data_IF_110524000057
#
_entry.id   IF_110524000057
#
_cell.length_a   1.000
_cell.length_b   1.000
_cell.length_c   1.000
_cell.angle_alpha   90.00
_cell.angle_beta   90.00
_cell.angle_gamma   90.00
#
_symmetry.space_group_name_H-M   'P 1'
#
loop_
_entity.id
_entity.type
_entity.pdbx_description
1 polymer ?
#
# COMPACT_ATOMS: atom_id res chain seq x y z
N UNK A 1 7.41 -13.96 15.51
CA UNK A 1 6.66 -13.20 16.33
C UNK A 1 6.19 -12.03 15.83
N UNK A 2 5.32 -11.07 16.01
CA UNK A 2 5.23 -9.50 15.68
C UNK A 2 5.16 -8.74 16.59
N UNK A 3 6.06 -8.22 16.80
CA UNK A 3 6.13 -6.65 17.57
C UNK A 3 6.52 -5.58 17.74
N UNK A 4 6.07 -4.26 18.45
CA UNK A 4 6.87 -3.35 18.45
C UNK A 4 7.73 -3.49 18.83
N UNK A 5 8.83 -2.30 18.06
CA UNK A 5 9.92 -2.19 18.81
C UNK A 5 10.01 -1.48 19.96
N UNK A 6 11.31 -2.22 20.59
CA UNK A 6 12.10 -1.73 21.51
C UNK A 6 13.27 -2.45 21.78
N UNK A 7 14.00 -1.87 23.06
CA UNK A 7 15.08 -1.50 23.35
C UNK A 7 16.26 -3.28 22.71
N UNK A 8 15.53 -4.15 22.95
CA UNK A 8 16.06 -5.00 22.41
C UNK A 8 16.39 -6.07 21.66
N UNK A 9 15.26 -4.99 20.40
CA UNK A 9 15.33 -5.27 19.07
C UNK A 9 16.45 -4.18 18.57
N UNK A 10 16.90 -3.41 19.32
CA UNK A 10 17.76 -2.54 18.14
C UNK A 10 19.65 -3.37 17.78
N UNK A 11 19.81 -4.21 18.46
CA UNK A 11 20.64 -4.97 18.36
C UNK A 11 20.49 -6.07 16.93
N UNK A 12 19.48 -6.63 16.62
CA UNK A 12 19.46 -7.52 15.67
C UNK A 12 18.50 -6.77 14.63
N UNK A 13 18.22 -5.59 14.93
CA UNK A 13 18.38 -4.85 13.77
C UNK A 13 19.18 -3.98 12.99
N UNK A 14 20.11 -3.71 13.62
CA UNK A 14 21.63 -3.43 12.88
C UNK A 14 22.20 -4.36 12.46
N UNK A 15 21.76 -5.87 12.30
CA UNK A 15 22.23 -7.36 11.79
C UNK A 15 21.25 -7.02 10.38
N UNK A 16 20.40 -6.50 10.32
CA UNK A 16 19.42 -6.38 9.18
C UNK A 16 20.01 -6.21 7.92
N UNK A 17 19.96 -6.93 7.02
CA UNK A 17 20.26 -7.18 5.15
C UNK A 17 19.35 -7.59 4.28
N UNK A 18 18.26 -6.44 3.44
CA UNK A 18 17.85 -6.68 2.56
C UNK A 18 18.20 -6.93 1.45
N UNK A 19 19.70 -7.16 1.23
CA UNK A 19 20.36 -7.30 0.27
C UNK A 19 20.32 -6.34 -0.71
N UNK A 20 20.43 -6.45 -2.00
CA UNK A 20 20.56 -5.55 -3.24
C UNK A 20 19.18 -5.34 -3.61
N UNK A 21 18.65 -4.07 -4.14
CA UNK A 21 18.07 -3.28 -4.12
C UNK A 21 17.32 -2.43 -3.14
N UNK A 22 17.92 -3.59 -1.93
CA UNK A 22 17.23 -3.01 -0.77
C UNK A 22 18.21 -2.18 0.45
N UNK A 23 18.65 -0.87 -0.12
CA UNK A 23 20.25 -0.87 0.83
C UNK A 23 19.32 0.38 1.51
N UNK A 24 17.98 1.46 0.90
CA UNK A 24 17.65 1.81 1.74
C UNK A 24 16.46 1.84 3.00
N UNK A 25 16.41 0.28 2.82
CA UNK A 25 15.51 -0.70 4.07
C UNK A 25 16.36 -0.99 4.97
N UNK A 26 17.76 -1.57 4.40
CA UNK A 26 19.15 -1.77 5.52
C UNK A 26 19.06 -0.68 5.72
N UNK A 27 19.81 0.22 5.44
CA UNK A 27 20.04 2.07 5.96
C UNK A 27 18.92 2.30 7.13
N UNK A 28 17.87 2.51 7.07
CA UNK A 28 16.62 2.50 8.05
C UNK A 28 16.76 1.67 8.86
N UNK A 29 16.78 0.29 8.54
CA UNK A 29 16.91 -0.84 9.77
C UNK A 29 17.87 -0.38 10.92
N UNK A 30 19.06 -0.30 10.27
CA UNK A 30 20.07 0.00 11.21
C UNK A 30 20.45 1.24 11.94
N UNK A 31 20.10 2.19 11.47
CA UNK A 31 20.48 3.79 11.42
C UNK A 31 19.26 4.73 12.26
N UNK A 32 18.37 4.21 11.35
CA UNK A 32 16.98 5.36 12.00
C UNK A 32 15.92 4.46 12.24
N UNK A 33 15.60 3.29 12.41
CA UNK A 33 14.64 2.55 13.03
C UNK A 33 14.04 2.77 14.56
N UNK A 34 15.22 2.89 15.18
CA UNK A 34 15.10 2.94 16.91
C UNK A 34 14.82 4.64 16.65
N UNK A 35 15.69 5.75 16.11
CA UNK A 35 15.04 6.72 16.47
C UNK A 35 13.61 7.70 16.12
N UNK A 36 13.31 6.99 14.48
CA UNK A 36 11.85 7.08 14.34
C UNK A 36 10.88 6.34 15.24
N UNK A 37 10.99 5.65 15.81
CA UNK A 37 10.13 4.83 16.61
C UNK A 37 10.33 5.31 17.97
N UNK A 38 11.27 5.79 18.50
CA UNK A 38 11.48 6.27 19.98
C UNK A 38 11.00 7.58 20.27
N UNK A 39 10.91 8.23 18.85
CA UNK A 39 10.29 9.64 18.89
C UNK A 39 9.11 9.90 18.00
N UNK A 40 8.50 9.00 18.01
CA UNK A 40 6.96 8.57 17.66
C UNK A 40 6.82 9.20 16.02
N UNK A 41 8.05 9.29 15.33
CA UNK A 41 8.22 9.90 13.83
C UNK A 41 7.27 8.36 13.10
N UNK A 42 7.02 7.24 13.38
CA UNK A 42 6.45 6.15 13.28
C UNK A 42 6.36 5.27 13.87
N UNK A 43 5.59 3.93 14.37
CA UNK A 43 5.53 2.92 14.81
C UNK A 43 6.26 1.85 13.88
N UNK A 44 7.39 1.41 14.82
CA UNK A 44 8.67 0.50 13.63
C UNK A 44 7.49 -0.84 14.38
N UNK A 45 7.52 -1.91 13.54
CA UNK A 45 6.92 -2.91 13.67
C UNK A 45 8.31 -4.19 13.38
N UNK A 46 8.27 -5.50 14.18
CA UNK A 46 9.67 -6.04 13.96
C UNK A 46 8.76 -7.72 14.24
N UNK A 47 9.07 -8.36 12.49
CA UNK A 47 8.50 -9.70 12.63
C UNK A 47 9.84 -10.51 12.41
N UNK A 48 10.04 -11.34 13.63
CA UNK A 48 11.11 -11.83 14.21
C UNK A 48 10.52 -13.16 14.15
N UNK A 49 12.16 -14.06 14.63
CA UNK A 49 12.18 -15.11 15.41
C UNK A 49 12.87 -14.67 16.43
N UNK A 50 13.68 -16.11 17.75
CA UNK A 50 14.07 -15.58 18.57
C UNK A 50 15.58 -15.12 18.90
N UNK A 51 15.94 -15.22 17.50
CA UNK A 51 17.26 -14.76 17.25
C UNK A 51 17.51 -13.64 16.19
N UNK A 52 16.70 -13.70 15.52
CA UNK A 52 16.84 -12.66 13.93
C UNK A 52 15.16 -11.90 13.78
N UNK A 53 15.73 -10.69 13.09
CA UNK A 53 14.79 -9.98 12.68
C UNK A 53 14.70 -10.84 10.97
N UNK A 54 13.58 -10.91 11.02
CA UNK A 54 13.01 -11.80 9.23
C UNK A 54 12.75 -10.32 8.91
N UNK A 55 11.38 -9.58 8.87
CA UNK A 55 11.09 -8.36 8.02
C UNK A 55 10.90 -7.58 9.10
N UNK A 56 11.02 -6.05 8.83
CA UNK A 56 10.07 -4.79 9.72
C UNK A 56 9.19 -3.69 8.67
N UNK A 57 8.48 -3.31 9.42
CA UNK A 57 7.56 -2.25 8.86
C UNK A 57 7.46 -1.40 9.46
N UNK A 58 7.06 -0.16 9.05
CA UNK A 58 6.45 1.18 9.59
C UNK A 58 4.71 1.66 9.79
N UNK A 59 4.18 1.85 10.10
CA UNK A 59 2.90 2.42 10.35
C UNK A 59 2.97 3.66 11.04
N UNK A 60 2.23 4.68 10.41
CA UNK A 60 2.25 6.08 10.98
C UNK A 60 0.68 6.53 10.12
N UNK A 61 0.22 7.93 11.42
CA UNK A 61 -1.13 8.24 10.50
C UNK A 61 -0.98 9.39 9.41
N UNK A 62 -1.70 9.27 8.18
CA UNK A 62 -1.44 10.13 7.10
C UNK A 62 -2.77 10.24 6.31
N UNK A 63 -2.45 11.69 5.37
CA UNK A 63 -3.17 12.09 4.78
C UNK A 63 -3.44 12.04 3.12
N UNK A 64 -3.69 11.11 2.54
CA UNK A 64 -3.58 10.74 1.03
C UNK A 64 -4.41 12.42 0.54
N UNK A 65 -3.68 12.88 -0.36
CA UNK A 65 -4.22 13.91 -1.09
C UNK A 65 -4.52 13.50 -2.44
N UNK A 66 -5.82 12.53 -2.93
CA UNK A 66 -6.28 12.72 -4.45
C UNK A 66 -7.01 13.86 -5.02
N UNK A 67 -5.71 14.05 -5.67
CA UNK A 67 -5.87 14.71 -6.65
C UNK A 67 -6.43 14.44 -7.95
N UNK A 68 -7.96 14.83 -8.32
CA UNK A 68 -8.42 14.30 -9.75
C UNK A 68 -7.54 14.81 -10.79
N UNK A 69 -6.83 14.59 -11.64
CA UNK A 69 -6.13 15.41 -12.82
C UNK A 69 -7.38 16.09 -13.76
N UNK A 70 -7.63 17.37 -13.36
CA UNK A 70 -8.35 18.32 -14.30
C UNK A 70 -8.34 18.36 -15.79
N UNK A 71 -7.34 17.95 -16.20
CA UNK A 71 -7.58 17.96 -17.76
C UNK A 71 -7.79 16.76 -18.45
N UNK A 72 -8.10 15.69 -18.05
CA UNK A 72 -8.37 14.80 -18.78
C UNK A 72 -10.37 14.70 -18.89
N UNK A 73 -11.06 15.81 -18.29
CA UNK A 73 -12.33 15.09 -17.86
C UNK A 73 -12.96 15.52 -19.52
N UNK A 74 -12.75 15.52 -20.67
CA UNK A 74 -13.81 15.72 -21.07
C UNK A 74 -14.05 14.70 -22.58
N UNK A 75 -12.55 13.85 -22.50
CA UNK A 75 -12.64 12.72 -23.08
C UNK A 75 -14.05 11.23 -23.06
N UNK A 76 -15.38 11.29 -23.71
CA UNK A 76 -16.38 10.62 -23.82
C UNK A 76 -15.73 9.05 -24.53
N UNK A 77 -16.57 8.29 -24.63
CA UNK A 77 -16.01 6.68 -25.21
C UNK A 77 -16.17 7.28 -26.90
N UNK A 78 -16.78 8.02 -27.28
CA UNK A 78 -17.19 8.75 -29.04
C UNK A 78 -15.67 9.11 -29.11
N UNK A 79 -15.13 10.21 -28.47
CA UNK A 79 -13.76 10.76 -28.51
C UNK A 79 -12.48 9.68 -28.46
N UNK A 80 -12.68 8.63 -27.83
CA UNK A 80 -11.33 7.66 -27.68
C UNK A 80 -11.43 6.40 -28.43
N UNK A 81 -12.96 6.10 -28.88
CA UNK A 81 -13.10 5.30 -30.22
C UNK A 81 -12.69 5.78 -31.47
N UNK A 82 -13.08 7.18 -31.46
CA UNK A 82 -12.24 8.02 -32.68
C UNK A 82 -10.79 7.77 -32.63
N UNK A 83 -9.75 8.43 -31.63
CA UNK A 83 -8.48 8.14 -31.32
C UNK A 83 -8.04 7.06 -31.91
N UNK A 84 -8.20 5.92 -31.03
CA UNK A 84 -7.91 4.29 -31.76
C UNK A 84 -8.10 3.88 -32.73
N UNK A 85 -9.32 4.56 -33.96
CA UNK A 85 -9.51 4.60 -35.10
C UNK A 85 -8.57 5.03 -36.13
N UNK A 86 -8.18 6.27 -35.68
CA UNK A 86 -7.12 6.96 -36.35
C UNK A 86 -5.68 6.67 -36.36
N UNK A 87 -5.80 5.93 -35.14
CA UNK A 87 -4.57 5.15 -34.88
C UNK A 87 -4.33 3.89 -35.88
N UNK A 88 -5.15 3.58 -35.55
CA UNK A 88 -4.91 2.11 -36.47
C UNK A 88 -5.07 2.69 -38.09
N UNK A 89 -4.81 3.46 -39.17
CA UNK A 89 -4.73 4.20 -39.61
C UNK A 89 -3.47 4.63 -40.19
N UNK A 90 -2.82 5.39 -38.83
CA UNK A 90 -1.41 5.75 -38.63
C UNK A 90 -0.53 5.41 -38.27
N UNK A 91 0.42 4.42 -38.48
CA UNK A 91 1.29 4.14 -37.37
C UNK A 91 2.22 4.90 -36.55
N UNK A 92 2.82 6.22 -37.23
CA UNK A 92 2.96 7.12 -36.29
C UNK A 92 2.27 7.83 -35.13
N UNK A 93 1.18 7.47 -35.37
CA UNK A 93 -0.12 8.23 -34.05
C UNK A 93 -0.70 6.88 -32.40
N UNK A 94 0.11 5.46 -33.70
CA UNK A 94 -0.28 4.26 -31.95
C UNK A 94 0.13 4.91 -30.88
N UNK A 95 1.13 4.44 -30.49
CA UNK A 95 2.04 5.26 -29.29
C UNK A 95 1.40 6.70 -28.80
N UNK A 96 1.48 8.03 -29.20
CA UNK A 96 1.28 9.06 -28.80
C UNK A 96 -0.54 8.47 -28.08
N UNK A 97 -1.44 8.36 -29.27
CA UNK A 97 -3.22 7.76 -28.81
C UNK A 97 -2.90 6.54 -27.79
N UNK A 98 -2.37 5.67 -27.21
CA UNK A 98 -2.14 4.32 -26.83
C UNK A 98 -2.04 5.48 -25.63
N UNK A 99 -1.14 6.61 -25.25
CA UNK A 99 -1.18 7.11 -24.02
C UNK A 99 -2.21 8.03 -23.74
N UNK A 100 -2.66 8.61 -24.80
CA UNK A 100 -4.00 9.52 -24.02
C UNK A 100 -4.81 8.13 -23.62
N UNK A 101 -5.57 7.21 -24.70
CA UNK A 101 -6.35 6.36 -23.68
C UNK A 101 -5.95 5.73 -22.27
N UNK A 102 -5.00 5.23 -22.23
CA UNK A 102 -4.20 4.79 -21.35
C UNK A 102 -4.37 6.10 -20.13
N UNK A 103 -4.04 7.41 -20.24
CA UNK A 103 -4.62 8.76 -19.21
C UNK A 103 -6.28 8.79 -18.87
N UNK A 104 -6.73 8.51 -19.76
CA UNK A 104 -8.71 8.29 -20.07
C UNK A 104 -8.75 7.35 -18.71
N UNK A 105 -8.35 6.31 -19.72
CA UNK A 105 -8.91 5.20 -18.74
C UNK A 105 -8.58 5.02 -17.16
N UNK A 106 -6.91 5.58 -16.53
CA UNK A 106 -6.79 5.97 -15.32
C UNK A 106 -7.61 7.20 -14.40
N UNK A 107 -7.72 7.92 -15.53
CA UNK A 107 -8.90 8.92 -14.54
C UNK A 107 -10.13 8.68 -14.49
N UNK A 108 -10.77 7.93 -15.51
CA UNK A 108 -12.02 7.24 -15.35
C UNK A 108 -11.72 6.59 -13.64
N UNK A 109 -10.79 5.08 -13.94
CA UNK A 109 -10.53 4.67 -12.34
C UNK A 109 -10.74 5.53 -11.11
N UNK A 110 -9.78 6.38 -11.36
CA UNK A 110 -9.56 6.83 -10.24
C UNK A 110 -10.10 7.99 -9.31
N UNK A 111 -11.32 8.51 -10.71
CA UNK A 111 -12.47 8.94 -10.43
C UNK A 111 -13.89 8.22 -9.49
N UNK A 112 -13.88 6.81 -10.12
CA UNK A 112 -14.67 5.95 -9.96
C UNK A 112 -14.14 5.43 -8.12
N UNK A 113 -13.28 5.34 -7.98
CA UNK A 113 -12.69 5.17 -6.44
C UNK A 113 -12.97 5.78 -5.63
N UNK A 114 -12.99 7.28 -6.00
CA UNK A 114 -13.07 8.65 -5.14
C UNK A 114 -14.65 8.75 -4.61
N UNK A 115 -15.66 8.20 -5.66
CA UNK A 115 -16.87 8.34 -5.73
C UNK A 115 -17.19 7.48 -4.86
N UNK A 116 -16.60 5.79 -5.05
CA UNK A 116 -17.08 4.53 -3.96
C UNK A 116 -16.49 5.39 -2.54
N UNK A 117 -15.43 5.83 -2.30
CA UNK A 117 -14.74 5.86 -0.94
C UNK A 117 -15.71 7.30 -0.31
N UNK A 118 -15.95 8.01 -1.07
CA UNK A 118 -16.56 9.75 -0.72
C UNK A 118 -18.35 8.75 -0.66
N UNK A 119 -19.06 8.41 -0.78
CA UNK A 119 -20.11 7.42 -0.50
C UNK A 119 -19.85 6.14 0.42
N UNK A 120 -18.68 5.60 0.73
CA UNK A 120 -18.79 4.87 1.93
C UNK A 120 -18.98 5.72 2.79
N UNK A 121 -18.16 6.87 2.80
CA UNK A 121 -17.86 7.69 3.83
C UNK A 121 -18.92 8.84 4.12
N UNK A 122 -19.41 9.39 3.65
CA UNK A 122 -20.50 9.98 3.71
C UNK A 122 -21.78 8.84 4.24
N UNK A 123 -22.31 7.46 3.54
CA UNK A 123 -23.26 7.03 4.05
C UNK A 123 -22.97 6.64 6.26
N UNK A 124 -21.92 6.01 5.93
CA UNK A 124 -21.36 5.79 7.38
C UNK A 124 -20.57 6.13 8.39
N UNK A 125 -19.96 7.24 7.97
CA UNK A 125 -18.83 8.00 9.09
C UNK A 125 -19.53 9.77 9.10
N UNK A 126 -20.60 10.03 8.72
CA UNK A 126 -21.19 11.19 8.41
C UNK A 126 -19.65 12.00 7.96
N UNK A 127 -18.70 12.04 7.39
CA UNK A 127 -17.68 13.06 6.90
C UNK A 127 -17.96 13.37 5.68
N UNK A 128 -18.47 14.35 5.86
CA UNK A 128 -18.54 15.87 4.47
C UNK A 128 -16.82 16.02 4.49
N UNK A 129 -16.36 15.28 3.22
CA UNK A 129 -14.33 15.33 3.19
C UNK A 129 -14.52 16.16 1.84
N UNK A 130 -13.93 17.58 2.32
CA UNK A 130 -13.34 18.31 1.13
C UNK A 130 -12.13 17.75 0.19
N UNK A 131 -13.51 17.46 -0.65
CA UNK A 131 -12.75 16.88 -1.89
C UNK A 131 -11.59 16.05 -2.38
N UNK A 132 -10.37 16.15 -1.27
CA UNK A 132 -9.32 15.55 -2.05
C UNK A 132 -8.82 14.85 -0.54
N UNK A 133 -9.17 14.96 0.67
CA UNK A 133 -7.89 14.46 1.70
C UNK A 133 -8.63 12.99 1.72
N UNK A 134 -8.14 12.00 2.10
CA UNK A 134 -8.30 10.75 2.98
C UNK A 134 -7.85 9.99 4.20
N UNK A 135 -8.24 9.89 4.78
CA UNK A 135 -7.66 9.48 6.23
C UNK A 135 -7.34 7.64 6.29
N UNK A 136 -5.57 8.01 6.15
CA UNK A 136 -4.97 6.56 5.75
C UNK A 136 -3.94 6.23 6.92
N UNK A 137 -3.20 5.24 6.79
CA UNK A 137 -1.90 5.11 7.43
C UNK A 137 -1.10 4.58 6.76
N UNK A 138 0.17 5.17 6.50
CA UNK A 138 1.22 5.14 5.72
C UNK A 138 2.04 4.04 5.94
N UNK A 139 2.05 3.02 5.18
CA UNK A 139 2.88 2.10 5.25
C UNK A 139 4.66 3.10 4.83
N UNK A 140 5.33 3.00 5.39
CA UNK A 140 6.57 4.04 5.03
C UNK A 140 7.76 3.28 4.96
N UNK A 141 7.79 2.53 5.59
CA UNK A 141 9.05 1.32 5.14
C UNK A 141 8.40 -0.18 5.33
N UNK A 142 9.26 -0.90 4.53
CA UNK A 142 9.15 -2.49 4.45
C UNK A 142 10.11 -3.24 3.86
N UNK A 143 10.65 -3.43 4.84
CA UNK A 143 11.68 -4.26 4.96
C UNK A 143 12.08 -5.86 5.03
N UNK A 144 12.29 -6.88 4.19
CA UNK A 144 12.46 -8.20 3.85
C UNK A 144 14.02 -8.51 4.49
N UNK A 145 14.36 -9.56 5.11
CA UNK A 145 15.63 -10.07 4.96
C UNK A 145 16.20 -10.75 3.58
N UNK A 146 17.40 -10.72 3.49
CA UNK A 146 17.67 -11.16 1.88
C UNK A 146 17.07 -12.79 1.83
N UNK A 147 17.32 -13.51 2.47
CA UNK A 147 17.24 -14.74 2.80
C UNK A 147 15.77 -15.30 2.64
N UNK A 148 14.79 -14.40 2.92
CA UNK A 148 13.34 -14.75 2.84
C UNK A 148 12.97 -13.86 1.68
N UNK A 149 13.59 -13.69 0.65
CA UNK A 149 13.12 -13.05 -0.28
C UNK A 149 12.43 -14.27 -1.60
N UNK A 150 11.64 -13.61 -2.18
CA UNK A 150 10.87 -14.93 -3.09
C UNK A 150 11.95 -15.88 -4.03
N UNK A 151 13.04 -15.19 -4.49
CA UNK A 151 14.31 -15.63 -4.99
C UNK A 151 15.04 -16.46 -4.33
N UNK A 152 15.24 -15.92 -3.31
CA UNK A 152 15.79 -16.77 -1.89
C UNK A 152 15.51 -18.25 -1.77
N UNK A 153 14.15 -18.03 -1.48
CA UNK A 153 13.22 -18.76 -1.02
C UNK A 153 12.76 -20.28 -2.26
N UNK A 154 12.52 -19.36 -3.22
CA UNK A 154 12.49 -20.18 -4.70
C UNK A 154 13.73 -21.62 -4.67
N UNK A 155 14.71 -20.56 -4.82
CA UNK A 155 16.09 -21.77 -4.75
C UNK A 155 16.33 -22.78 -4.24
N UNK A 156 15.88 -22.45 -3.05
CA UNK A 156 16.13 -23.10 -1.51
C UNK A 156 14.98 -24.17 -1.28
N UNK A 157 14.10 -24.55 -2.26
CA UNK A 157 12.54 -25.33 -1.63
C UNK A 157 11.93 -25.42 -3.01
N UNK A 158 13.05 -25.54 -4.11
CA UNK A 158 12.35 -25.92 -5.79
C UNK A 158 11.04 -26.48 -5.70
N UNK A 159 10.64 -27.60 -4.82
CA UNK A 159 9.61 -28.37 -4.80
C UNK A 159 8.54 -28.05 -3.65
N UNK A 160 8.75 -26.88 -2.98
CA UNK A 160 7.73 -26.48 -2.33
C UNK A 160 6.47 -25.19 -3.28
N UNK A 161 5.17 -25.08 -3.14
CA UNK A 161 4.35 -24.08 -3.31
C UNK A 161 4.74 -22.88 -2.59
N UNK A 162 5.99 -22.47 -2.49
CA UNK A 162 6.02 -21.44 -1.65
C UNK A 162 5.48 -19.88 -1.84
N UNK A 163 4.86 -19.52 -1.59
CA UNK A 163 4.29 -17.94 -1.78
C UNK A 163 5.19 -17.10 -1.31
N UNK A 164 5.05 -15.68 -1.91
CA UNK A 164 6.12 -14.68 -1.90
C UNK A 164 5.72 -14.49 -0.09
N UNK A 165 6.75 -14.77 0.79
CA UNK A 165 6.58 -14.36 2.13
C UNK A 165 6.58 -12.54 2.22
N UNK A 166 6.96 -12.08 1.82
CA UNK A 166 6.69 -10.46 1.79
C UNK A 166 5.38 -10.12 1.10
N UNK A 167 4.46 -10.90 0.50
CA UNK A 167 3.18 -10.91 0.32
C UNK A 167 2.51 -11.37 1.53
N UNK A 168 2.32 -12.54 1.81
CA UNK A 168 2.07 -12.86 2.95
C UNK A 168 1.92 -12.31 4.35
N UNK A 169 3.37 -11.32 4.49
CA UNK A 169 3.15 -10.27 5.97
C UNK A 169 2.32 -9.28 5.38
N UNK A 170 2.50 -8.67 4.21
CA UNK A 170 1.42 -7.75 4.01
C UNK A 170 0.19 -7.94 4.13
N UNK A 171 -0.16 -9.18 3.45
CA UNK A 171 -1.98 -9.96 3.87
C UNK A 171 -2.16 -9.88 5.90
N UNK A 172 -1.43 -10.80 6.03
CA UNK A 172 -1.66 -11.76 7.03
C UNK A 172 -1.06 -10.77 8.07
N UNK A 173 -0.11 -9.87 8.48
CA UNK A 173 -0.03 -8.91 9.67
C UNK A 173 -0.04 -7.37 9.32
N UNK A 174 0.67 -6.77 8.20
CA UNK A 174 0.51 -5.29 7.83
C UNK A 174 -0.89 -4.81 8.04
N UNK A 175 -1.64 -5.26 6.87
CA UNK A 175 -2.88 -5.00 6.38
C UNK A 175 -4.31 -5.27 7.93
N UNK A 176 -3.88 -6.39 8.89
CA UNK A 176 -4.64 -6.68 9.89
C UNK A 176 -4.17 -4.96 11.45
N UNK A 177 -3.17 -5.14 11.41
CA UNK A 177 -2.46 -3.63 12.17
C UNK A 177 -2.74 -2.29 11.69
N UNK A 178 -3.02 -2.11 10.48
CA UNK A 178 -3.02 -1.26 9.58
C UNK A 178 -4.93 -0.65 9.95
N UNK A 179 -5.80 -1.74 9.29
CA UNK A 179 -6.78 -1.89 10.04
C UNK A 179 -7.37 -1.46 11.37
N UNK A 180 -6.64 -2.09 12.19
CA UNK A 180 -6.92 -2.09 13.63
C UNK A 180 -6.15 -0.35 14.29
N UNK A 181 -5.01 -0.16 13.84
CA UNK A 181 -4.95 1.16 13.82
C UNK A 181 -6.02 2.41 13.41
N UNK A 182 -6.14 1.80 12.03
CA UNK A 182 -7.10 2.66 11.48
C UNK A 182 -8.86 3.01 12.56
N UNK A 183 -9.14 1.72 12.74
CA UNK A 183 -10.31 1.82 13.46
C UNK A 183 -10.26 2.69 14.92
N UNK A 184 -8.90 2.49 15.39
CA UNK A 184 -8.69 3.37 17.02
C UNK A 184 -8.50 4.84 16.31
N UNK A 185 -7.94 5.21 15.20
CA UNK A 185 -7.68 6.83 14.85
C UNK A 185 -8.34 7.52 13.50
N UNK A 186 -9.20 6.71 12.61
CA UNK A 186 -9.98 7.63 11.92
C UNK A 186 -9.51 6.83 10.63
N UNK A 187 -8.44 6.40 10.43
CA UNK A 187 -7.61 5.61 9.16
C UNK A 187 -8.64 4.61 8.27
N UNK A 188 -9.00 4.86 7.21
CA UNK A 188 -9.57 3.72 6.09
C UNK A 188 -9.01 3.50 5.14
N UNK A 189 -7.78 3.22 4.56
CA UNK A 189 -7.35 2.47 4.04
C UNK A 189 -5.29 2.55 4.23
N UNK A 190 -4.95 1.72 3.31
CA UNK A 190 -3.04 1.54 3.74
C UNK A 190 -2.73 2.40 2.67
N UNK A 191 -1.89 3.77 2.95
CA UNK A 191 -1.02 4.39 1.54
C UNK A 191 0.04 3.75 2.01
N UNK A 192 1.23 3.87 0.47
CA UNK A 192 2.67 3.88 0.45
C UNK A 192 2.73 4.49 -0.94
N UNK A 193 4.42 4.86 -0.65
CA UNK A 193 5.01 5.00 -1.98
C UNK A 193 5.87 4.17 -2.12
N UNK A 194 5.89 3.98 -3.66
CA UNK A 194 7.09 2.86 -4.31
C UNK A 194 7.39 3.83 -5.25
N UNK A 195 8.81 3.31 -5.68
CA UNK A 195 9.18 3.38 -7.12
C UNK A 195 8.39 2.41 -7.78
N UNK A 196 8.39 3.07 -9.46
CA UNK A 196 7.27 2.54 -10.49
C UNK A 196 7.86 0.93 -10.74
N UNK A 197 9.20 0.58 -10.51
CA UNK A 197 10.03 -0.67 -10.67
C UNK A 197 9.86 -1.64 -9.38
N UNK A 198 9.61 -1.28 -7.86
CA UNK A 198 8.97 -1.86 -6.82
C UNK A 198 7.76 -2.09 -6.94
N UNK A 199 6.93 -0.79 -7.38
CA UNK A 199 5.13 -1.17 -7.61
C UNK A 199 4.49 -1.76 -7.95
N UNK A 200 5.28 -2.31 -9.59
CA UNK A 200 5.16 -3.10 -10.69
C UNK A 200 5.64 -4.50 -9.97
N UNK A 201 6.82 -5.04 -9.87
CA UNK A 201 7.17 -5.70 -9.82
C UNK A 201 6.85 -6.99 -8.25
N UNK A 202 6.20 -5.84 -7.46
CA UNK A 202 5.62 -6.15 -5.79
C UNK A 202 3.97 -5.94 -5.59
N UNK A 203 3.83 -4.74 -5.59
CA UNK A 203 2.87 -4.39 -5.11
C UNK A 203 1.98 -4.71 -6.00
N UNK A 204 1.80 -4.39 -7.10
CA UNK A 204 1.08 -4.94 -8.44
C UNK A 204 0.78 -5.73 -9.12
N UNK A 205 1.57 -6.54 -8.86
CA UNK A 205 1.88 -8.28 -9.34
C UNK A 205 1.17 -9.40 -8.42
N UNK A 206 0.45 -10.10 -9.53
CA UNK A 206 -0.64 -10.89 -8.85
C UNK A 206 0.01 -12.22 -8.36
N UNK A 207 1.16 -12.37 -9.20
CA UNK A 207 1.78 -13.92 -8.70
C UNK A 207 2.91 -13.59 -7.85
N UNK A 208 2.90 -12.53 -6.99
CA UNK A 208 4.10 -12.16 -5.79
C UNK A 208 3.01 -11.46 -4.53
N UNK A 209 1.61 -10.35 -5.01
CA UNK A 209 0.92 -10.23 -3.77
C UNK A 209 -0.44 -10.23 -4.30
N UNK A 210 -0.85 -11.31 -3.17
CA UNK A 210 -2.48 -11.84 -3.13
C UNK A 210 -3.22 -10.40 -3.22
N UNK A 211 -2.87 -9.03 -2.95
CA UNK A 211 -3.31 -7.86 -2.61
C UNK A 211 -3.74 -7.28 -3.96
N UNK A 212 -2.49 -7.71 -5.10
CA UNK A 212 -2.48 -6.88 -6.37
C UNK A 212 -3.46 -5.77 -7.05
N UNK A 213 -4.57 -6.51 -7.28
CA UNK A 213 -5.80 -6.31 -7.53
C UNK A 213 -6.72 -5.21 -7.01
N UNK A 214 -6.37 -5.11 -5.49
CA UNK A 214 -6.95 -4.14 -4.62
C UNK A 214 -6.16 -2.94 -4.49
N UNK A 215 -5.07 -2.94 -4.74
CA UNK A 215 -4.03 -1.57 -5.06
C UNK A 215 -4.43 -0.72 -6.23
N UNK A 216 -4.91 0.48 -5.66
CA UNK A 216 -5.35 1.49 -6.36
C UNK A 216 -3.85 2.62 -6.53
N UNK A 217 -3.74 2.88 -8.06
CA UNK A 217 -2.47 3.66 -8.16
C UNK A 217 -3.25 4.85 -8.08
N UNK A 218 -2.81 6.42 -7.22
CA UNK A 218 -3.69 7.01 -6.77
C UNK A 218 -2.55 8.43 -7.54
N UNK A 219 -1.22 8.31 -7.84
CA UNK A 219 -0.58 9.14 -8.40
C UNK A 219 0.31 8.78 -8.92
N UNK A 220 0.76 9.48 -10.02
CA UNK A 220 1.99 8.49 -10.96
C UNK A 220 3.21 9.33 -11.37
N UNK A 221 3.44 10.35 -10.59
CA UNK A 221 4.77 10.86 -10.74
C UNK A 221 5.87 10.50 -10.37
N UNK A 222 7.29 11.10 -9.69
CA UNK A 222 8.63 10.06 -10.06
C UNK A 222 8.52 8.77 -8.98
N UNK A 223 7.73 8.65 -8.14
CA UNK A 223 6.93 7.09 -7.29
C UNK A 223 5.14 6.56 -7.68
N UNK A 224 5.08 6.12 -7.52
CA UNK A 224 3.45 5.68 -7.63
C UNK A 224 3.50 5.83 -5.72
N UNK A 225 2.15 6.23 -5.97
CA UNK A 225 1.84 6.48 -4.69
C UNK A 225 0.17 5.46 -4.81
N UNK A 226 0.32 4.85 -3.64
CA UNK A 226 -1.05 3.94 -3.76
C UNK A 226 -1.67 3.72 -2.77
N UNK A 227 -2.66 3.09 -2.73
CA UNK A 227 -4.10 2.72 -1.81
C UNK A 227 -4.69 1.72 -2.06
N UNK A 228 -4.86 0.93 -0.73
CA UNK A 228 -5.25 -0.08 -0.16
C UNK A 228 -6.48 -0.20 0.48
N UNK A 229 -7.90 0.15 0.10
CA UNK A 229 -9.23 0.61 0.93
C UNK A 229 -9.45 -0.26 1.75
N UNK A 230 -9.43 -0.17 2.98
CA UNK A 230 -10.39 -1.67 3.70
C UNK A 230 -11.71 -0.78 4.59
N UNK A 231 -12.12 0.07 3.97
CA UNK A 231 -12.94 0.85 4.88
C UNK A 231 -14.34 0.01 5.65
N UNK A 232 -14.63 -0.92 4.51
CA UNK A 232 -15.86 -2.05 5.46
C UNK A 232 -15.31 -2.71 6.53
N UNK A 233 -13.85 -3.19 6.44
CA UNK A 233 -12.76 -4.14 8.00
C UNK A 233 -13.02 -3.00 9.12
N UNK A 234 -12.85 -1.93 8.79
CA UNK A 234 -12.71 -0.69 9.67
C UNK A 234 -13.81 -0.25 10.64
N UNK A 235 -15.27 -0.74 9.29
CA UNK A 235 -16.91 -0.32 10.12
C UNK A 235 -16.77 -1.65 10.98
N UNK A 236 -16.67 -2.37 10.29
CA UNK A 236 -17.07 -3.82 11.09
C UNK A 236 -15.89 -4.17 12.79
N UNK A 237 -14.70 -3.71 12.43
CA UNK A 237 -14.09 -3.86 13.54
C UNK A 237 -14.42 -2.75 14.74
N UNK A 238 -15.06 -1.65 14.38
CA UNK A 238 -15.99 -0.67 15.69
C UNK A 238 -16.97 -0.91 15.78
N UNK A 239 -18.08 -1.98 14.82
CA UNK A 239 -19.03 -2.53 15.04
C UNK A 239 -18.82 -3.19 16.37
N UNK A 240 -17.81 -4.43 16.00
CA UNK A 240 -17.73 -5.21 17.05
C UNK A 240 -17.29 -4.83 18.19
N UNK A 241 -15.85 -3.81 18.20
CA UNK A 241 -15.31 -3.23 19.86
C UNK A 241 -16.70 -2.45 20.27
N UNK A 242 -17.56 -1.90 19.69
CA UNK A 242 -18.72 -1.04 20.35
C UNK A 242 -19.75 -2.08 20.80
N UNK A 243 -19.92 -3.00 20.08
CA UNK A 243 -20.91 -4.07 19.88
C UNK A 243 -20.74 -4.89 21.57
N UNK A 244 -19.39 -5.14 22.04
CA UNK A 244 -19.00 -5.94 23.09
C UNK A 244 -18.79 -4.71 24.54
N UNK A 245 -18.86 -3.40 24.48
CA UNK A 245 -18.50 -2.57 25.18
C UNK A 245 -19.99 -1.85 25.87
N UNK A 246 -21.19 -2.75 25.46
CA UNK A 246 -22.46 -2.77 25.91
C UNK A 246 -23.17 -3.54 26.48
N UNK A 247 -22.37 -4.89 26.34
CA UNK A 247 -22.33 -5.95 27.08
C UNK A 247 -21.95 -6.44 28.91
N UNK A 248 -21.53 -4.94 29.07
CA UNK A 248 -20.61 -4.84 30.61
C UNK A 248 -21.20 -3.77 31.39
N UNK A 249 -22.20 -3.54 30.99
CA UNK A 249 -22.90 -2.25 32.08
C UNK A 249 -24.54 -2.61 32.62
#
# INVERSE_FOLDING_TARGET
MVEVMNEDHVDMMEKFDAGSNGEEQTKFARENAWNFHSHCLATVFVVHDDIKIISYFTLSPFIIRLKPENSLLDFDDEVIDKLETCAEQYDELKDPVQRIVQGVNRFRQTKHILENIREVLKNNLTMDIHYSSVPSILLGQFGLQKEYRYKALKERFADKDINNLGGEILERIIIPYAIRYGAEIGGIGLSLHANKTVAKKFYLNPEKNPLAEDFYVVSFGGTYELLYPFVDDVIGLRKWLLGNDTREK
#
